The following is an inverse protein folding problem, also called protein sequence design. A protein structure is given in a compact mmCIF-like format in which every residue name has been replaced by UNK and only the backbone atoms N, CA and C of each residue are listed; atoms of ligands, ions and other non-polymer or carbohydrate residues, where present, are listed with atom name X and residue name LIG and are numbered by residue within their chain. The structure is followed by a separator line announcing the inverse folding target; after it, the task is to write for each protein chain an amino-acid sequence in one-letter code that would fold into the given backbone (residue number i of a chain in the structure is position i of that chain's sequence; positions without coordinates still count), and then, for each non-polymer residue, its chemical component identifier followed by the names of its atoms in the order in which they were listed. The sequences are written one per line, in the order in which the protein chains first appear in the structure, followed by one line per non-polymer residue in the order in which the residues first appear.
data_IF_573697394355
#
_entry.id   IF_573697394355
#
_cell.length_a   1.000
_cell.length_b   1.000
_cell.length_c   1.000
_cell.angle_alpha   90.00
_cell.angle_beta   90.00
_cell.angle_gamma   90.00
#
_symmetry.space_group_name_H-M   'P 1'
#
loop_
_entity.id
_entity.type
_entity.pdbx_description
1 polymer ?
#
# COMPACT_ATOMS: atom_id res chain seq x y z
N UNK A 1 21.54 10.31 4.82
CA UNK A 1 19.99 10.39 4.68
C UNK A 1 19.05 10.43 6.13
N UNK A 2 18.79 11.17 6.66
CA UNK A 2 17.98 11.33 7.93
C UNK A 2 16.86 9.89 8.39
N UNK A 3 17.26 9.01 8.77
CA UNK A 3 15.95 7.59 8.84
C UNK A 3 14.51 8.13 9.18
N UNK A 4 14.45 9.68 9.70
CA UNK A 4 12.97 10.04 11.02
C UNK A 4 11.91 10.87 9.84
N UNK A 5 11.98 11.00 8.65
CA UNK A 5 10.84 11.64 8.06
C UNK A 5 10.15 11.15 6.47
N UNK A 6 9.84 9.75 7.25
CA UNK A 6 8.65 9.16 6.87
C UNK A 6 7.35 9.49 6.87
N UNK A 7 6.86 10.18 5.95
CA UNK A 7 5.50 10.58 5.95
C UNK A 7 4.99 10.36 4.58
N UNK A 8 4.05 9.16 4.50
CA UNK A 8 3.30 9.35 3.51
C UNK A 8 2.19 9.68 2.95
N UNK A 9 1.72 10.16 2.45
CA UNK A 9 0.30 10.96 1.82
C UNK A 9 -0.09 9.70 0.93
N UNK A 10 -1.42 9.33 0.97
CA UNK A 10 -2.31 8.96 0.06
C UNK A 10 -2.63 9.96 -1.49
N UNK A 11 -2.11 9.34 -2.38
CA UNK A 11 -2.40 10.01 -3.41
C UNK A 11 -4.01 9.78 -3.61
N UNK A 12 -5.04 11.01 -4.67
CA UNK A 12 -5.92 10.93 -4.54
C UNK A 12 -6.43 9.40 -5.84
N UNK A 13 -5.32 9.41 -6.63
CA UNK A 13 -5.15 8.54 -7.51
C UNK A 13 -4.97 7.10 -6.92
N UNK A 14 -4.91 6.60 -5.87
CA UNK A 14 -4.47 5.30 -5.17
C UNK A 14 -5.06 4.31 -5.50
N UNK A 15 -6.33 4.20 -5.33
CA UNK A 15 -7.11 3.14 -6.53
C UNK A 15 -6.74 2.57 -8.00
N UNK A 16 -6.60 4.04 -9.09
CA UNK A 16 -6.29 3.93 -10.26
C UNK A 16 -4.80 3.42 -10.10
N UNK A 17 -3.91 4.01 -9.49
CA UNK A 17 -3.11 3.30 -9.36
C UNK A 17 -2.38 1.44 -9.38
N UNK A 18 -3.30 1.14 -8.34
CA UNK A 18 -3.68 -0.28 -7.68
C UNK A 18 -4.09 -1.36 -8.73
N UNK A 19 -5.42 -0.57 -9.48
CA UNK A 19 -5.55 -1.17 -10.79
C UNK A 19 -4.99 -1.30 -11.62
N UNK A 20 -3.76 -0.53 -11.63
CA UNK A 20 -3.04 -0.28 -12.76
C UNK A 20 -1.64 -1.42 -12.81
N UNK A 21 -1.49 -1.79 -11.79
CA UNK A 21 -0.49 -2.46 -10.76
C UNK A 21 -1.12 -4.16 -10.95
N UNK A 22 -2.61 -3.62 -10.43
CA UNK A 22 -3.09 -5.16 -10.56
C UNK A 22 -3.00 -5.61 -12.26
N UNK A 23 -3.91 -4.63 -12.93
CA UNK A 23 -3.44 -5.13 -14.41
C UNK A 23 -2.62 -5.36 -15.07
N UNK A 24 -1.15 -5.34 -14.57
CA UNK A 24 -0.25 -5.60 -15.00
C UNK A 24 0.19 -7.16 -14.73
N UNK A 25 -0.59 -7.72 -13.55
CA UNK A 25 -0.38 -9.17 -13.36
C UNK A 25 -1.68 -10.41 -13.73
N UNK A 26 -2.65 -9.52 -13.62
CA UNK A 26 -3.80 -10.17 -13.40
C UNK A 26 -4.15 -9.50 -15.02
N UNK A 27 -4.67 -10.43 -16.19
CA UNK A 27 -5.11 -9.61 -17.24
C UNK A 27 -6.61 -9.78 -17.49
N UNK A 28 -7.25 -10.07 -16.41
CA UNK A 28 -8.87 -9.94 -16.17
C UNK A 28 -9.13 -9.20 -15.03
N UNK A 29 -8.90 -8.20 -14.77
CA UNK A 29 -9.66 -7.21 -13.32
C UNK A 29 -10.72 -6.99 -13.60
N UNK A 30 -11.80 -8.06 -13.15
CA UNK A 30 -13.41 -7.06 -13.51
C UNK A 30 -13.41 -6.24 -12.41
N UNK A 31 -14.34 -5.40 -12.74
CA UNK A 31 -14.58 -4.36 -12.14
C UNK A 31 -14.44 -4.31 -10.40
N UNK A 32 -14.54 -5.49 -9.39
CA UNK A 32 -14.73 -5.72 -8.33
C UNK A 32 -13.21 -6.51 -7.52
N UNK A 33 -12.34 -5.63 -8.10
CA UNK A 33 -10.65 -5.25 -7.83
C UNK A 33 -10.72 -5.71 -6.08
N UNK A 34 -11.19 -4.84 -5.35
CA UNK A 34 -11.11 -4.75 -4.19
C UNK A 34 -11.79 -6.46 -3.49
N UNK A 35 -12.02 -7.90 -4.27
CA UNK A 35 -12.53 -8.43 -3.61
C UNK A 35 -11.84 -9.68 -3.99
N UNK A 36 -10.18 -9.26 -4.69
CA UNK A 36 -9.34 -10.08 -5.12
C UNK A 36 -8.50 -10.70 -3.81
N UNK A 37 -8.51 -12.16 -3.65
CA UNK A 37 -7.54 -12.33 -2.66
C UNK A 37 -6.36 -12.78 -3.17
N UNK A 38 -5.49 -12.11 -2.45
CA UNK A 38 -4.12 -12.41 -2.28
C UNK A 38 -3.39 -13.02 -1.78
N UNK A 39 -4.37 -14.09 -0.65
CA UNK A 39 -3.56 -15.48 -0.26
C UNK A 39 -3.64 -15.99 -0.83
N UNK A 40 -4.19 -16.57 -2.38
CA UNK A 40 -3.93 -18.01 -3.13
C UNK A 40 -2.57 -17.56 -3.88
N UNK A 41 -2.08 -16.45 -3.94
CA UNK A 41 -0.91 -16.29 -4.62
C UNK A 41 0.08 -15.65 -4.07
N UNK A 42 1.22 -16.11 -3.22
CA UNK A 42 2.13 -15.30 -2.45
C UNK A 42 3.06 -15.02 -3.32
N UNK A 43 3.35 -15.46 -4.53
CA UNK A 43 4.44 -14.48 -5.35
C UNK A 43 3.83 -13.33 -5.67
N UNK A 44 2.40 -13.08 -6.43
CA UNK A 44 2.02 -12.57 -6.97
C UNK A 44 1.37 -11.36 -6.15
N UNK A 45 0.85 -11.72 -4.41
CA UNK A 45 1.16 -10.87 -3.64
C UNK A 45 2.77 -9.83 -3.89
N UNK A 46 3.84 -10.66 -3.24
CA UNK A 46 4.90 -10.18 -3.51
C UNK A 46 4.88 -9.26 -4.32
N UNK A 47 5.06 -9.58 -5.54
CA UNK A 47 4.88 -8.64 -6.62
C UNK A 47 4.31 -6.91 -6.57
N UNK A 48 2.95 -7.35 -6.39
CA UNK A 48 2.28 -6.17 -6.56
C UNK A 48 2.72 -5.64 -4.88
N UNK A 49 2.97 -6.07 -3.73
CA UNK A 49 3.48 -5.40 -2.50
C UNK A 49 4.35 -4.67 -3.08
N UNK A 50 5.81 -5.16 -3.58
CA UNK A 50 6.87 -4.60 -4.14
C UNK A 50 7.05 -3.16 -5.13
N UNK A 51 6.00 -3.40 -6.24
CA UNK A 51 5.24 -2.78 -7.00
C UNK A 51 4.34 -1.46 -6.70
N UNK A 52 3.89 -1.35 -5.64
CA UNK A 52 3.60 -0.52 -4.74
C UNK A 52 4.07 0.34 -4.00
N UNK A 53 4.75 -0.26 -3.37
CA UNK A 53 6.05 -0.02 -2.30
C UNK A 53 6.85 1.15 -2.87
N UNK A 54 7.35 0.67 -3.96
CA UNK A 54 8.62 1.72 -5.11
C UNK A 54 7.49 2.62 -5.40
N UNK A 55 6.27 2.79 -6.27
CA UNK A 55 5.10 3.43 -6.53
C UNK A 55 4.86 4.75 -5.84
N UNK A 56 4.52 4.19 -4.38
CA UNK A 56 4.15 5.15 -3.80
C UNK A 56 5.38 5.37 -2.53
N UNK A 57 6.43 5.25 -2.58
CA UNK A 57 7.77 4.81 -2.12
C UNK A 57 6.74 4.45 -0.50
N UNK A 58 6.06 4.04 0.16
CA UNK A 58 5.47 3.67 1.00
C UNK A 58 5.37 1.77 1.21
N UNK A 59 6.61 0.97 2.00
CA UNK A 59 6.60 -0.54 2.30
C UNK A 59 5.08 -0.57 3.27
N UNK A 60 4.80 -1.96 3.18
CA UNK A 60 4.06 -2.51 3.68
C UNK A 60 4.66 -3.09 4.82
N UNK A 61 4.47 -2.95 6.43
CA UNK A 61 5.85 -3.20 7.54
C UNK A 61 5.42 -5.02 7.65
N UNK A 62 6.09 -5.76 7.79
CA UNK A 62 5.89 -7.18 8.11
C UNK A 62 5.25 -7.35 9.03
N UNK A 63 4.46 -6.93 10.33
CA UNK A 63 3.92 -6.60 11.35
C UNK A 63 2.02 -6.93 10.22
N UNK A 64 1.75 -5.98 9.17
CA UNK A 64 0.88 -5.38 8.87
C UNK A 64 0.75 -6.90 7.82
N UNK A 65 1.75 -6.88 7.61
CA UNK A 65 1.96 -8.36 5.90
C UNK A 65 0.65 -9.49 6.21
N UNK A 66 -0.14 -9.55 7.30
CA UNK A 66 -0.77 -10.92 7.36
C UNK A 66 -2.31 -10.18 7.32
N UNK A 67 -2.79 -8.73 7.09
CA UNK A 67 -3.42 -8.16 7.66
C UNK A 67 -4.10 -8.31 5.85
N UNK A 68 -2.86 -7.78 5.42
CA UNK A 68 -2.92 -7.90 4.26
C UNK A 68 -3.42 -8.97 3.05
N UNK A 69 -4.78 -9.47 2.80
CA UNK A 69 -5.76 -10.52 2.68
C UNK A 69 -5.77 -10.39 0.72
N UNK A 70 -6.83 -9.20 1.32
CA UNK A 70 -7.81 -8.99 -0.01
C UNK A 70 -6.80 -6.95 -0.69
N UNK A 71 -6.92 -7.35 -1.63
CA UNK A 71 -7.00 -5.92 -2.77
C UNK A 71 -6.95 -4.57 -1.70
N UNK A 72 -8.82 -5.06 -1.33
CA UNK A 72 -9.85 -4.18 -0.35
C UNK A 72 -8.52 -3.67 0.84
N UNK A 73 -7.54 -4.47 1.58
CA UNK A 73 -7.14 -4.26 2.77
C UNK A 73 -5.61 -3.65 2.37
N UNK A 74 -5.33 -3.51 1.17
CA UNK A 74 -4.12 -2.78 0.68
C UNK A 74 -4.65 -1.65 0.12
N UNK A 75 -6.27 -1.03 -0.53
CA UNK A 75 -6.03 0.01 -0.46
C UNK A 75 -6.80 0.68 0.44
N UNK A 76 -7.38 -0.02 1.65
CA UNK A 76 -7.53 0.86 3.06
C UNK A 76 -6.30 1.12 3.83
N UNK A 77 -5.31 -0.03 3.55
CA UNK A 77 -4.04 0.80 4.18
C UNK A 77 -3.07 2.14 3.38
N UNK A 78 -3.34 1.67 2.31
CA UNK A 78 -2.42 3.00 2.05
C UNK A 78 -3.64 4.39 1.67
N UNK A 79 -4.90 4.31 1.75
CA UNK A 79 -5.35 5.33 1.96
C UNK A 79 -5.09 6.15 3.77
N UNK A 80 -4.71 5.48 4.62
CA UNK A 80 -4.28 6.11 5.46
C UNK A 80 -3.11 6.41 5.52
N UNK A 81 -2.98 7.84 5.95
CA UNK A 81 -1.91 9.07 5.88
C UNK A 81 -1.09 8.23 7.35
N UNK A 82 0.38 8.23 6.77
CA UNK A 82 1.35 8.29 8.19
C UNK A 82 2.14 9.03 8.38
N UNK A 83 2.41 9.39 9.17
CA UNK A 83 3.31 10.61 9.86
C UNK A 83 4.35 9.96 10.92
N UNK A 84 5.83 10.22 10.84
CA UNK A 84 5.97 9.57 11.94
C UNK A 84 7.14 10.91 12.96
N UNK A 85 6.44 11.70 12.76
CA UNK A 85 6.37 12.72 13.85
C UNK A 85 6.25 12.60 15.48
N UNK A 86 6.91 13.03 16.18
CA UNK A 86 7.10 12.52 17.67
C UNK A 86 6.44 13.12 17.83
N UNK A 87 6.00 12.85 19.20
CA UNK A 87 4.47 14.03 19.67
C UNK A 87 5.67 15.23 20.14
N UNK A 88 7.33 15.23 20.72
CA UNK A 88 8.21 16.34 21.01
C UNK A 88 8.59 17.14 20.12
N UNK A 89 8.03 16.54 18.33
CA UNK A 89 8.64 17.89 17.37
C UNK A 89 6.93 18.26 17.12
N UNK A 90 5.95 18.11 17.51
CA UNK A 90 4.38 18.48 17.58
C UNK A 90 4.63 19.38 18.18
N UNK A 91 4.95 19.57 19.63
CA UNK A 91 4.85 20.46 20.92
C UNK A 91 5.58 21.65 20.33
N UNK A 92 6.85 21.48 19.83
CA UNK A 92 7.68 22.48 19.50
C UNK A 92 7.02 24.00 18.72
N UNK A 93 6.13 23.91 17.65
CA UNK A 93 5.90 24.64 16.58
C UNK A 93 4.70 25.67 17.44
#
# INVERSE_FOLDING_TARGET
FLKYRYNYQPPDDLENQVKEAINKFLADVNDDIRSIDLTKNRRLKFQLLDLLGERLCHVVPNSELHQMKTVGDLIDFYERPFRNLTEYAQMAR
#
